data_IF_016307043984
#
_entry.id   IF_016307043984
#
_cell.length_a   1.000
_cell.length_b   1.000
_cell.length_c   1.000
_cell.angle_alpha   90.00
_cell.angle_beta   90.00
_cell.angle_gamma   90.00
#
_symmetry.space_group_name_H-M   'P 1'
#
loop_
_entity.id
_entity.type
_entity.pdbx_description
1 polymer ?
#
# COMPACT_ATOMS: atom_id res chain seq x y z
N UNK A 1 -15.40 15.10 -16.28
CA UNK A 1 -15.04 15.96 -14.76
C UNK A 1 -14.66 15.02 -13.28
N UNK A 2 -13.19 14.99 -13.18
CA UNK A 2 -12.96 14.37 -12.29
C UNK A 2 -13.32 14.87 -11.15
N UNK A 3 -14.01 14.47 -10.24
CA UNK A 3 -14.42 14.65 -8.84
C UNK A 3 -12.77 14.92 -8.07
N UNK A 4 -12.51 15.94 -7.32
CA UNK A 4 -11.80 16.63 -6.79
C UNK A 4 -11.29 15.57 -5.62
N UNK A 5 -11.14 14.41 -6.01
CA UNK A 5 -10.86 13.38 -4.65
C UNK A 5 -9.71 14.06 -4.24
N UNK A 6 -10.04 14.47 -2.90
CA UNK A 6 -9.52 15.16 -1.69
C UNK A 6 -8.61 14.38 -1.46
N UNK A 7 -6.53 14.88 -1.53
CA UNK A 7 -5.77 14.04 -1.26
C UNK A 7 -5.64 13.94 -0.12
N UNK A 8 -6.29 13.09 1.11
CA UNK A 8 -6.49 12.70 2.21
C UNK A 8 -4.58 12.42 2.54
N UNK A 9 -4.49 13.12 3.69
CA UNK A 9 -2.92 13.30 4.39
C UNK A 9 -3.24 12.89 5.78
N UNK A 10 -2.11 11.99 6.35
CA UNK A 10 -2.45 11.67 7.82
C UNK A 10 -2.05 13.54 8.60
N UNK A 11 -2.44 13.98 9.68
CA UNK A 11 -2.13 15.03 10.18
C UNK A 11 -0.69 14.65 10.83
N UNK A 12 -0.05 15.53 11.59
CA UNK A 12 1.41 15.39 12.52
C UNK A 12 0.45 14.98 13.82
N UNK A 13 -0.71 15.65 14.15
CA UNK A 13 -1.24 14.92 15.77
C UNK A 13 -1.50 13.87 15.30
N UNK A 14 -2.09 12.92 14.38
CA UNK A 14 -1.98 11.67 14.58
C UNK A 14 -1.20 11.07 14.41
N UNK A 15 0.01 11.38 13.93
CA UNK A 15 1.14 10.55 13.68
C UNK A 15 2.05 10.84 14.94
N UNK A 16 2.22 11.52 15.60
CA UNK A 16 2.60 11.89 16.79
C UNK A 16 1.69 10.94 18.06
N UNK A 17 -0.02 10.76 17.96
CA UNK A 17 -0.74 10.25 19.02
C UNK A 17 0.20 8.47 18.76
N UNK A 18 -0.12 8.39 17.55
CA UNK A 18 0.00 6.73 16.99
C UNK A 18 1.69 6.15 17.29
N UNK A 19 2.72 7.42 17.01
CA UNK A 19 4.35 6.87 17.26
C UNK A 19 4.79 7.11 18.74
N UNK A 20 3.64 8.15 19.74
CA UNK A 20 3.76 7.59 20.90
C UNK A 20 3.37 6.31 21.51
N UNK A 21 2.54 5.74 21.11
CA UNK A 21 1.75 4.22 21.76
C UNK A 21 3.49 3.44 21.43
N UNK A 22 3.75 3.27 19.70
CA UNK A 22 4.77 2.25 19.66
C UNK A 22 5.75 2.47 20.33
N UNK A 23 6.15 4.22 20.65
CA UNK A 23 7.91 4.22 20.99
C UNK A 23 7.34 3.77 22.96
N UNK A 24 6.28 4.32 23.65
CA UNK A 24 6.19 3.94 24.83
C UNK A 24 6.08 2.56 25.22
N UNK A 25 5.73 1.22 24.67
CA UNK A 25 5.25 -0.07 24.33
C UNK A 25 7.03 -0.68 24.50
N UNK A 26 7.94 0.03 23.15
CA UNK A 26 8.80 -0.60 22.37
C UNK A 26 10.16 -0.31 23.20
N UNK A 27 10.07 1.09 24.06
CA UNK A 27 11.04 1.91 24.50
C UNK A 27 12.52 1.13 24.66
N UNK A 28 12.81 -0.10 25.31
CA UNK A 28 14.03 -0.31 25.75
C UNK A 28 14.41 -1.06 24.45
N UNK A 29 13.83 -1.29 23.58
CA UNK A 29 14.38 -2.51 22.09
C UNK A 29 13.80 -1.32 20.93
N UNK A 30 13.81 0.02 21.04
CA UNK A 30 13.38 0.82 19.74
C UNK A 30 14.44 1.46 19.09
N UNK A 31 14.67 0.82 17.73
CA UNK A 31 15.54 1.59 16.81
C UNK A 31 15.19 2.88 15.51
N UNK A 32 13.92 2.48 15.58
CA UNK A 32 13.07 3.97 14.07
C UNK A 32 11.82 3.19 14.19
N UNK A 33 10.96 4.08 13.58
CA UNK A 33 9.48 4.37 13.39
C UNK A 33 9.35 5.34 11.95
N UNK A 34 9.02 4.33 10.97
CA UNK A 34 8.72 4.85 8.87
C UNK A 34 7.46 4.57 9.50
N UNK A 35 6.73 5.84 8.74
CA UNK A 35 5.57 6.23 7.65
C UNK A 35 5.61 6.03 6.80
N UNK A 36 4.66 5.28 5.93
CA UNK A 36 4.78 4.90 4.81
C UNK A 36 3.25 4.85 3.77
N UNK A 37 3.10 4.52 2.64
CA UNK A 37 2.43 4.52 1.71
C UNK A 37 1.38 5.54 1.98
N UNK A 38 -0.34 5.33 1.10
CA UNK A 38 -0.86 6.66 0.57
C UNK A 38 -1.23 7.55 1.84
N UNK A 39 -1.52 6.93 3.17
CA UNK A 39 -1.77 8.40 4.39
C UNK A 39 -0.46 9.20 4.43
N UNK A 40 0.93 9.06 3.75
CA UNK A 40 2.29 9.69 3.55
C UNK A 40 2.01 10.51 2.32
N UNK A 41 2.31 9.54 1.24
CA UNK A 41 2.22 10.01 -0.16
C UNK A 41 1.33 10.67 -0.81
N UNK A 42 -0.05 10.60 -0.26
CA UNK A 42 -1.23 10.85 -1.13
C UNK A 42 -1.81 9.88 -1.50
N UNK A 43 -3.33 10.52 -2.19
CA UNK A 43 -4.10 9.28 -2.90
C UNK A 43 -4.79 8.00 -1.82
N UNK A 44 -4.90 8.60 -0.36
CA UNK A 44 -5.40 8.24 0.14
C UNK A 44 -7.05 7.87 -0.08
N UNK A 45 -7.89 7.22 0.05
CA UNK A 45 -9.54 7.33 0.04
C UNK A 45 -9.94 6.55 1.46
N UNK A 46 -10.63 7.75 1.74
CA UNK A 46 -11.37 7.84 3.30
C UNK A 46 -12.30 6.39 3.48
N UNK A 47 -12.40 6.09 4.66
CA UNK A 47 -12.73 5.25 5.19
C UNK A 47 -12.62 3.22 4.33
N UNK A 48 -11.11 3.72 3.42
CA UNK A 48 -10.80 2.60 2.77
C UNK A 48 -9.38 2.58 2.85
N UNK A 49 -8.68 3.43 2.88
CA UNK A 49 -6.88 3.35 3.44
C UNK A 49 -6.77 3.69 4.91
N UNK A 50 -5.87 2.43 5.10
CA UNK A 50 -4.93 2.26 6.41
C UNK A 50 -3.68 3.58 6.40
N UNK A 51 -2.90 3.36 7.76
CA UNK A 51 -2.21 4.03 8.26
C UNK A 51 -0.57 3.20 8.24
N UNK A 52 -0.34 3.34 7.28
CA UNK A 52 1.30 2.19 7.38
C UNK A 52 2.63 2.70 8.05
N UNK A 53 2.55 1.98 8.76
CA UNK A 53 4.02 1.98 9.71
C UNK A 53 5.14 0.54 9.76
N UNK A 54 6.20 1.32 9.76
CA UNK A 54 7.38 0.21 9.71
C UNK A 54 8.22 0.67 11.35
N UNK A 55 8.17 -0.27 11.96
CA UNK A 55 8.60 -0.66 13.67
C UNK A 55 9.91 -1.22 13.55
N UNK A 56 11.33 -0.75 14.00
CA UNK A 56 12.23 -1.20 13.85
C UNK A 56 12.90 -0.93 15.42
N UNK A 57 13.10 -2.64 15.63
CA UNK A 57 13.27 -3.17 17.37
C UNK A 57 15.20 -3.50 16.98
N UNK A 58 15.85 -3.71 18.37
CA UNK A 58 16.45 -4.88 18.34
C UNK A 58 16.36 -6.12 18.32
N UNK A 59 16.73 -6.98 18.01
CA UNK A 59 16.56 -8.41 17.65
C UNK A 59 16.26 -9.41 18.66
N UNK A 60 16.72 -9.09 19.93
CA UNK A 60 16.57 -9.86 20.84
C UNK A 60 15.30 -9.58 21.39
N UNK A 61 14.13 -9.02 20.97
CA UNK A 61 12.68 -9.10 21.58
C UNK A 61 11.93 -9.94 20.76
N UNK A 62 11.98 -10.41 19.83
CA UNK A 62 11.33 -11.11 18.88
C UNK A 62 12.36 -12.58 19.36
N UNK A 63 10.84 -13.50 19.64
CA UNK A 63 10.73 -14.93 19.21
C UNK A 63 11.18 -15.41 18.36
N UNK A 64 11.35 -17.15 18.89
CA UNK A 64 12.27 -17.40 17.57
C UNK A 64 11.66 -17.62 15.84
N UNK A 65 10.08 -17.23 16.10
CA UNK A 65 9.30 -17.08 15.03
C UNK A 65 9.08 -15.80 14.04
N UNK A 66 10.16 -14.76 15.02
CA UNK A 66 10.14 -13.61 14.39
C UNK A 66 8.97 -12.86 14.94
N UNK A 67 8.22 -13.05 16.34
CA UNK A 67 7.47 -12.08 16.69
C UNK A 67 7.43 -11.70 17.77
N UNK A 68 6.58 -10.61 18.28
CA UNK A 68 6.40 -9.94 19.68
C UNK A 68 6.10 -10.54 20.24
N UNK A 69 6.71 -10.49 21.88
CA UNK A 69 5.63 -11.20 22.47
C UNK A 69 4.30 -10.79 23.26
N UNK A 70 3.04 -11.59 22.80
CA UNK A 70 2.05 -11.28 22.53
C UNK A 70 1.45 -10.17 23.76
N UNK A 71 1.88 -10.13 25.25
CA UNK A 71 1.40 -9.23 25.66
C UNK A 71 1.77 -7.82 25.78
N UNK A 72 3.26 -7.80 24.62
CA UNK A 72 3.51 -6.48 23.82
C UNK A 72 2.15 -5.98 22.74
N UNK A 73 2.00 -7.01 21.60
CA UNK A 73 1.08 -6.86 21.37
C UNK A 73 -0.30 -6.62 21.50
N UNK A 74 -1.07 -6.83 23.17
CA UNK A 74 -2.43 -6.71 23.43
C UNK A 74 -2.26 -5.60 24.13
N UNK A 75 -0.76 -4.92 24.55
CA UNK A 75 -0.87 -3.36 24.69
C UNK A 75 -0.86 -2.33 24.29
N UNK A 76 0.00 -2.75 23.24
CA UNK A 76 0.10 -1.64 22.11
C UNK A 76 -1.61 -1.78 21.22
N UNK A 77 -2.67 -2.74 21.16
CA UNK A 77 -3.36 -2.46 20.67
C UNK A 77 -4.63 -2.00 21.39
N UNK A 78 -4.75 -2.14 22.47
CA UNK A 78 -5.46 -1.70 23.96
C UNK A 78 -5.13 0.35 23.47
N UNK A 79 -3.99 0.44 23.96
CA UNK A 79 -3.49 2.11 22.89
C UNK A 79 -4.02 2.47 22.35
N UNK A 80 -3.73 1.58 21.09
CA UNK A 80 -4.17 2.47 19.37
C UNK A 80 -5.47 2.53 19.37
N UNK A 81 -6.44 1.48 20.23
CA UNK A 81 -7.88 1.42 19.87
C UNK A 81 -8.34 2.69 20.20
N UNK A 82 -7.84 3.17 21.09
CA UNK A 82 -8.00 4.79 22.10
C UNK A 82 -8.25 5.88 20.83
N UNK A 83 -7.34 5.90 19.85
CA UNK A 83 -7.07 7.09 18.81
C UNK A 83 -8.01 6.86 17.59
N UNK A 84 -8.96 8.13 17.69
CA UNK A 84 -9.63 8.34 16.64
C UNK A 84 -8.75 8.55 15.36
N UNK A 85 -9.00 7.42 14.56
CA UNK A 85 -8.13 7.77 13.08
C UNK A 85 -8.78 7.80 12.23
N UNK A 86 -9.70 8.43 12.11
CA UNK A 86 -10.81 9.13 10.74
C UNK A 86 -10.21 10.25 10.04
N UNK A 87 -10.24 10.16 8.49
CA UNK A 87 -10.43 9.66 7.86
C UNK A 87 -10.23 8.16 7.72
N UNK A 88 -9.31 7.56 8.19
CA UNK A 88 -8.61 6.19 7.79
C UNK A 88 -8.92 5.64 8.42
N UNK A 89 -9.30 4.21 7.95
CA UNK A 89 -9.79 2.24 8.39
C UNK A 89 -9.64 2.03 9.41
N UNK A 90 -8.20 1.99 9.60
CA UNK A 90 -7.31 1.20 10.52
C UNK A 90 -5.80 1.67 10.34
N UNK A 91 -5.14 1.32 11.64
CA UNK A 91 -3.29 1.58 11.48
C UNK A 91 -2.76 0.02 11.68
N UNK A 92 -1.90 -0.10 10.33
CA UNK A 92 -1.03 -1.08 10.08
C UNK A 92 0.29 -0.89 10.48
N UNK A 93 0.82 -1.87 11.12
CA UNK A 93 2.18 -1.70 11.72
C UNK A 93 3.21 -3.14 11.52
N UNK A 94 3.91 -3.16 11.11
CA UNK A 94 5.02 -4.39 10.54
C UNK A 94 5.90 -4.20 11.59
N UNK A 95 6.14 -4.89 12.80
CA UNK A 95 7.46 -4.89 13.30
C UNK A 95 8.83 -6.03 12.63
N UNK A 96 9.54 -5.40 12.70
CA UNK A 96 11.07 -5.83 12.01
C UNK A 96 12.12 -5.84 12.95
N UNK A 97 12.68 -6.48 12.72
CA UNK A 97 14.19 -7.06 13.29
C UNK A 97 15.20 -6.16 13.10
N UNK A 98 15.88 -5.43 13.36
CA UNK A 98 16.97 -4.27 13.18
C UNK A 98 17.74 -5.12 12.38
N UNK A 99 18.25 -6.54 12.20
CA UNK A 99 18.76 -7.22 11.62
C UNK A 99 18.44 -7.22 10.02
N UNK A 100 17.02 -6.79 9.81
CA UNK A 100 16.38 -7.46 8.90
C UNK A 100 16.26 -6.08 7.61
N UNK A 101 16.87 -5.14 8.23
CA UNK A 101 16.78 -3.75 7.78
C UNK A 101 17.16 -3.54 6.18
N UNK A 102 18.48 -4.22 5.84
CA UNK A 102 19.25 -4.25 4.75
C UNK A 102 18.45 -5.82 3.49
N UNK A 103 17.52 -6.51 4.29
CA UNK A 103 16.54 -7.53 2.95
C UNK A 103 16.21 -7.29 1.72
N UNK A 104 15.49 -6.19 2.04
CA UNK A 104 14.55 -6.10 1.04
C UNK A 104 15.03 -5.05 0.02
N UNK A 105 14.15 -5.05 -1.29
CA UNK A 105 14.57 -3.76 -2.18
C UNK A 105 14.25 -2.95 -1.11
N UNK A 106 15.55 -1.43 -0.59
CA UNK A 106 14.86 -0.46 -0.31
C UNK A 106 13.76 0.73 -0.54
N UNK A 107 13.45 1.46 0.07
CA UNK A 107 12.42 2.16 0.56
C UNK A 107 12.33 3.18 -0.63
N UNK A 108 11.36 3.31 -1.60
CA UNK A 108 11.59 5.05 -2.41
C UNK A 108 11.90 5.98 -1.81
N UNK A 109 12.98 6.66 -1.98
CA UNK A 109 12.98 8.63 -1.27
C UNK A 109 11.84 9.00 -1.13
N UNK A 110 11.64 9.86 -0.21
CA UNK A 110 10.46 10.93 -0.24
C UNK A 110 9.30 10.01 -0.75
N UNK A 111 8.73 8.73 -0.49
CA UNK A 111 7.56 7.99 -0.30
C UNK A 111 7.58 6.93 1.39
N UNK A 112 8.12 7.53 1.62
CA UNK A 112 8.25 7.45 3.32
C UNK A 112 8.67 8.55 3.80
N UNK A 113 8.64 8.59 5.69
CA UNK A 113 9.20 9.26 6.61
C UNK A 113 9.44 8.54 7.63
N UNK A 114 10.71 9.29 8.19
CA UNK A 114 11.24 8.28 8.92
C UNK A 114 10.80 9.69 10.48
N UNK A 115 10.17 8.57 11.61
CA UNK A 115 8.98 9.45 12.10
C UNK A 115 10.10 9.54 13.84
N UNK A 116 10.66 9.04 14.06
CA UNK A 116 11.74 8.44 15.19
C UNK A 116 12.85 7.65 14.82
N UNK A 117 13.90 7.90 15.55
CA UNK A 117 14.98 6.87 15.59
C UNK A 117 15.99 7.51 14.84
N UNK A 118 16.84 6.38 14.81
CA UNK A 118 18.07 6.72 14.03
C UNK A 118 18.80 5.68 13.10
N UNK A 119 17.84 5.14 12.21
CA UNK A 119 18.49 3.85 11.26
C UNK A 119 18.50 4.19 10.21
N UNK A 120 19.71 3.40 9.62
CA UNK A 120 20.64 3.67 8.34
C UNK A 120 19.45 3.03 7.26
N UNK A 121 18.29 3.87 6.42
CA UNK A 121 17.35 3.06 5.72
C UNK A 121 17.94 3.02 4.36
N UNK A 122 18.28 1.89 3.72
CA UNK A 122 18.12 1.03 2.41
C UNK A 122 17.33 2.35 1.26
N UNK A 123 17.97 2.99 0.57
CA UNK A 123 16.52 3.72 -0.39
C UNK A 123 16.76 3.19 -2.01
N UNK A 124 16.02 2.45 -2.71
CA UNK A 124 15.86 1.59 -3.36
C UNK A 124 16.83 2.45 -5.06
N UNK A 125 17.55 2.16 -5.37
CA UNK A 125 17.82 2.16 -6.73
C UNK A 125 16.85 2.01 -8.16
N UNK A 126 16.84 2.95 -9.04
CA UNK A 126 15.59 2.63 -9.91
C UNK A 126 16.42 1.54 -11.05
N UNK A 127 17.42 1.08 -10.64
CA UNK A 127 17.73 -0.31 -11.34
C UNK A 127 17.25 -1.22 -10.66
N UNK A 128 16.94 -1.82 -9.47
CA UNK A 128 16.03 -2.43 -8.59
C UNK A 128 14.49 -2.00 -8.63
N UNK A 129 14.13 -1.19 -8.82
CA UNK A 129 12.97 -0.80 -9.01
C UNK A 129 12.56 -1.17 -10.82
N UNK A 130 13.38 -1.05 -11.38
CA UNK A 130 12.65 -1.33 -12.78
C UNK A 130 13.35 -3.36 -12.63
N UNK A 131 14.22 -3.38 -12.53
CA UNK A 131 14.35 -5.11 -12.40
C UNK A 131 12.84 -6.03 -11.79
N UNK A 132 12.52 -5.44 -10.64
CA UNK A 132 11.33 -5.90 -9.51
C UNK A 132 10.24 -5.76 -10.69
N UNK A 133 9.74 -4.57 -11.23
CA UNK A 133 8.58 -4.43 -12.02
C UNK A 133 8.41 -5.01 -13.34
N UNK A 134 9.26 -6.19 -13.50
CA UNK A 134 9.56 -6.44 -15.32
C UNK A 134 9.33 -8.25 -14.28
N UNK A 135 10.37 -8.33 -13.20
CA UNK A 135 9.96 -9.75 -12.71
C UNK A 135 8.39 -10.42 -12.04
N UNK A 136 7.66 -8.69 -11.66
CA UNK A 136 6.14 -8.91 -11.64
C UNK A 136 5.57 -8.78 -12.66
N UNK A 137 5.78 -8.34 -13.30
CA UNK A 137 4.79 -8.20 -14.69
C UNK A 137 5.15 -9.51 -15.80
N UNK A 138 6.19 -9.87 -15.65
CA UNK A 138 6.52 -10.98 -16.56
C UNK A 138 6.19 -12.38 -15.92
N UNK A 139 5.80 -12.07 -14.55
CA UNK A 139 4.61 -13.19 -13.73
C UNK A 139 3.90 -12.98 -13.17
N UNK A 140 2.61 -11.92 -13.80
CA UNK A 140 1.89 -11.27 -13.31
C UNK A 140 0.18 -12.79 -13.99
N UNK A 141 -0.01 -13.15 -13.15
CA UNK A 141 -1.16 -13.95 -13.25
C UNK A 141 -2.20 -13.00 -13.20
N UNK A 142 -3.12 -13.07 -14.31
CA UNK A 142 -4.72 -12.40 -14.86
C UNK A 142 -5.51 -12.55 -13.84
N UNK A 143 -5.75 -13.22 -13.09
CA UNK A 143 -7.11 -13.95 -12.38
C UNK A 143 -6.11 -14.07 -10.79
N UNK A 144 -5.83 -13.15 -10.05
CA UNK A 144 -5.52 -13.39 -9.12
C UNK A 144 -5.69 -14.12 -8.03
N UNK A 145 -5.52 -14.92 -6.86
CA UNK A 145 -5.50 -16.26 -6.23
C UNK A 145 -6.50 -15.03 -4.70
N UNK A 146 -6.77 -13.91 -4.64
CA UNK A 146 -7.84 -13.22 -4.18
C UNK A 146 -9.17 -12.79 -4.95
N UNK A 147 -9.40 -13.78 -5.85
CA UNK A 147 -10.78 -13.54 -6.81
C UNK A 147 -11.50 -15.03 -6.46
N UNK A 148 -10.48 -15.76 -5.79
CA UNK A 148 -11.32 -17.22 -4.80
C UNK A 148 -12.17 -16.92 -4.05
N UNK A 149 -12.39 -15.55 -3.35
CA UNK A 149 -13.22 -15.20 -2.37
C UNK A 149 -14.00 -14.60 -3.45
N UNK A 150 -14.91 -14.69 -4.29
CA UNK A 150 -15.96 -14.33 -5.03
C UNK A 150 -16.56 -15.32 -4.69
N UNK A 151 -16.46 -16.33 -4.22
CA UNK A 151 -16.93 -18.15 -3.86
C UNK A 151 -17.52 -17.47 -2.47
N UNK A 152 -16.62 -17.03 -1.79
CA UNK A 152 -17.82 -16.71 -0.21
C UNK A 152 -18.52 -15.56 -0.37
N UNK A 153 -19.66 -16.02 0.80
CA UNK A 153 -20.99 -14.58 0.91
C UNK A 153 -21.17 -14.30 2.37
N UNK A 154 -20.86 -13.18 2.08
CA UNK A 154 -21.38 -12.48 3.42
C UNK A 154 -20.83 -11.00 3.38
N UNK A 155 -21.37 -10.01 4.41
CA UNK A 155 -20.87 -8.60 3.80
C UNK A 155 -19.19 -8.10 4.37
N UNK A 156 -18.81 -9.31 5.61
CA UNK A 156 -17.37 -8.85 5.73
C UNK A 156 -16.46 -9.66 4.87
N UNK A 157 -17.20 -10.34 3.64
CA UNK A 157 -15.91 -11.35 2.75
C UNK A 157 -15.75 -10.32 1.78
N UNK A 158 -16.76 -9.58 1.56
CA UNK A 158 -16.96 -8.65 0.07
C UNK A 158 -15.78 -7.59 0.45
N UNK A 159 -15.92 -6.76 1.41
CA UNK A 159 -15.10 -6.05 1.80
C UNK A 159 -13.53 -6.40 1.88
N UNK A 160 -13.59 -7.71 2.57
CA UNK A 160 -12.04 -8.45 2.18
C UNK A 160 -11.72 -8.49 0.99
N UNK A 161 -12.44 -8.94 -0.33
CA UNK A 161 -12.26 -9.49 -1.47
C UNK A 161 -11.63 -7.84 -1.94
N UNK A 162 -12.32 -6.68 -1.66
CA UNK A 162 -12.34 -4.87 -2.58
C UNK A 162 -10.91 -4.87 -2.07
N UNK A 163 -10.81 -4.93 -0.67
CA UNK A 163 -9.46 -4.57 0.03
C UNK A 163 -8.32 -5.29 -0.37
N UNK A 164 -8.23 -6.98 -0.83
CA UNK A 164 -7.53 -8.01 -1.15
C UNK A 164 -6.98 -7.44 -2.55
N UNK A 165 -8.55 -7.21 -3.33
CA UNK A 165 -7.87 -6.79 -4.51
C UNK A 165 -7.03 -5.30 -4.75
N UNK A 166 -7.79 -4.43 -4.24
CA UNK A 166 -6.96 -2.87 -3.96
C UNK A 166 -5.10 -3.20 -3.47
N UNK A 167 -4.86 -4.09 -3.00
CA UNK A 167 -3.67 -4.71 -2.57
C UNK A 167 -2.91 -4.93 -3.73
N UNK A 168 -3.19 -5.80 -4.44
CA UNK A 168 -2.98 -6.23 -6.20
C UNK A 168 -2.80 -4.92 -6.70
N UNK A 169 -4.00 -4.46 -6.93
CA UNK A 169 -4.21 -3.42 -8.36
C UNK A 169 -3.36 -2.34 -8.22
N UNK A 170 -2.75 -1.59 -7.33
CA UNK A 170 -1.98 -0.45 -6.49
C UNK A 170 -0.39 -0.98 -7.13
N UNK A 171 0.14 -1.91 -6.99
CA UNK A 171 1.86 -2.44 -7.13
C UNK A 171 1.98 -2.78 -8.44
N UNK A 172 0.79 -3.25 -9.20
CA UNK A 172 1.05 -3.44 -10.48
C UNK A 172 0.91 -2.36 -11.41
N UNK A 173 -0.04 -0.73 -11.29
CA UNK A 173 -0.29 -0.21 -12.23
C UNK A 173 1.16 0.93 -12.01
N UNK A 174 1.74 0.37 -10.72
CA UNK A 174 3.39 1.48 -10.19
C UNK A 174 4.10 0.62 -10.71
N UNK A 175 4.34 -0.48 -10.99
CA UNK A 175 5.19 -0.95 -12.04
C UNK A 175 5.00 -0.76 -13.28
N UNK A 176 3.71 -1.16 -14.26
CA UNK A 176 3.54 -0.73 -15.22
C UNK A 176 3.90 0.63 -15.55
N UNK A 177 4.06 1.47 -14.52
CA UNK A 177 4.03 3.32 -14.54
C UNK A 177 5.43 3.31 -14.67
N UNK A 178 6.26 2.63 -14.29
CA UNK A 178 8.02 2.67 -14.11
C UNK A 178 8.01 1.77 -14.98
N UNK A 179 8.15 1.19 -15.45
CA UNK A 179 8.35 0.94 -17.07
C UNK A 179 8.41 1.39 -18.32
N UNK A 180 7.04 1.72 -18.10
CA UNK A 180 6.37 2.85 -19.27
C UNK A 180 7.27 4.22 -19.35
N UNK A 181 7.83 4.76 -18.10
CA UNK A 181 8.36 5.72 -17.62
C UNK A 181 9.76 5.88 -17.79
N UNK A 182 10.26 4.78 -17.09
CA UNK A 182 11.34 4.62 -17.04
C UNK A 182 11.98 4.66 -15.88
N UNK A 183 11.16 5.16 -14.78
CA UNK A 183 11.70 6.33 -13.70
C UNK A 183 11.13 5.67 -12.64
N UNK A 184 11.82 4.47 -11.71
CA UNK A 184 10.68 4.24 -10.28
C UNK A 184 11.25 5.10 -9.82
N UNK A 185 12.21 5.71 -9.26
CA UNK A 185 12.30 6.21 -8.24
C UNK A 185 11.13 7.90 -8.56
N UNK A 186 11.16 8.24 -9.16
CA UNK A 186 9.78 9.17 -9.48
C UNK A 186 8.37 8.29 -8.88
N UNK A 187 7.83 7.64 -10.42
CA UNK A 187 6.89 6.91 -10.13
C UNK A 187 6.45 6.76 -8.85
N UNK A 188 7.08 5.68 -7.86
CA UNK A 188 6.93 5.35 -6.59
C UNK A 188 6.54 6.67 -5.51
N UNK A 189 7.11 7.89 -5.56
CA UNK A 189 6.82 9.16 -4.94
C UNK A 189 5.37 9.96 -5.25
N UNK A 190 4.68 9.28 -6.12
CA UNK A 190 3.45 10.25 -6.66
C UNK A 190 2.44 9.35 -5.66
N UNK A 191 1.31 10.45 -5.39
CA UNK A 191 -0.05 9.81 -5.27
C UNK A 191 -0.51 9.06 -5.60
N UNK A 192 -1.41 8.06 -5.57
CA UNK A 192 -2.19 7.29 -6.75
C UNK A 192 -2.32 7.48 -8.05
N UNK A 193 -3.51 8.89 -7.64
CA UNK A 193 -4.38 9.49 -8.80
C UNK A 193 -3.53 10.09 -9.69
N UNK A 194 -2.31 10.23 -8.91
CA UNK A 194 -1.18 11.19 -10.11
C UNK A 194 -0.23 10.57 -11.24
N UNK A 195 0.23 9.02 -10.30
CA UNK A 195 0.90 8.12 -11.23
C UNK A 195 -0.12 7.98 -12.94
N UNK A 196 -1.32 7.53 -12.72
CA UNK A 196 -1.84 7.42 -13.60
C UNK A 196 -1.49 8.14 -15.29
N UNK A 197 -1.05 9.52 -15.10
CA UNK A 197 -0.77 10.01 -16.29
C UNK A 197 0.99 9.06 -17.25
N UNK A 198 1.20 8.32 -16.20
CA UNK A 198 2.31 8.17 -16.48
C UNK A 198 1.99 6.15 -16.98
N UNK A 199 0.85 5.67 -16.74
CA UNK A 199 0.36 4.55 -17.79
C UNK A 199 0.44 4.63 -19.23
N UNK A 200 0.66 3.64 -19.75
CA UNK A 200 0.36 2.99 -21.22
C UNK A 200 -1.40 3.54 -21.29
N UNK A 201 -1.61 4.00 -22.71
CA UNK A 201 -3.03 4.33 -22.38
C UNK A 201 -4.30 3.33 -22.58
N UNK A 202 -3.90 2.41 -23.03
CA UNK A 202 -4.83 1.56 -22.87
C UNK A 202 -5.01 0.65 -21.38
N UNK A 203 -4.45 1.32 -20.38
CA UNK A 203 -4.66 1.29 -18.77
C UNK A 203 -4.75 2.36 -18.17
N UNK A 204 -4.70 4.03 -18.76
CA UNK A 204 -4.97 5.05 -18.20
C UNK A 204 -6.56 4.98 -17.66
N UNK A 205 -7.28 4.46 -18.86
CA UNK A 205 -9.23 4.85 -18.28
C UNK A 205 -9.35 4.05 -17.31
N UNK A 206 -8.70 2.46 -17.20
CA UNK A 206 -9.21 1.45 -16.48
C UNK A 206 -8.86 1.62 -15.07
N UNK A 207 -7.46 2.38 -15.05
CA UNK A 207 -6.76 2.77 -13.72
C UNK A 207 -7.74 3.99 -12.94
N UNK A 208 -8.47 5.00 -13.60
CA UNK A 208 -9.06 6.07 -13.40
C UNK A 208 -10.43 5.93 -12.98
N UNK A 209 -11.32 5.10 -13.66
CA UNK A 209 -12.25 4.19 -13.34
C UNK A 209 -12.25 3.49 -12.06
N UNK A 210 -11.25 2.39 -12.02
CA UNK A 210 -11.08 1.60 -10.66
C UNK A 210 -11.00 2.54 -9.68
N UNK A 211 -10.02 3.70 -9.45
CA UNK A 211 -9.90 4.62 -8.70
C UNK A 211 -11.14 5.37 -7.84
N UNK A 212 -12.26 5.94 -9.37
CA UNK A 212 -13.00 5.98 -8.83
C UNK A 212 -14.18 5.44 -8.10
N UNK A 213 -14.40 4.07 -9.18
CA UNK A 213 -15.61 3.52 -8.30
C UNK A 213 -14.88 3.08 -7.12
N UNK A 214 -14.02 2.82 -6.59
CA UNK A 214 -13.71 2.32 -4.98
C UNK A 214 -13.86 3.49 -4.55
N UNK A 215 -13.51 4.42 -4.96
CA UNK A 215 -13.53 5.52 -3.92
C UNK A 215 -15.10 6.01 -3.56
N UNK A 216 -16.12 5.86 -4.70
CA UNK A 216 -17.54 5.78 -4.71
C UNK A 216 -18.06 4.91 -3.55
N UNK A 217 -17.41 3.72 -3.79
CA UNK A 217 -17.90 2.28 -2.80
C UNK A 217 -17.95 2.62 -1.35
N UNK A 218 -16.54 3.36 -1.30
CA UNK A 218 -16.75 3.46 0.18
C UNK A 218 -17.20 4.31 0.81
N UNK A 219 -17.03 5.98 0.07
CA UNK A 219 -17.54 7.03 1.03
C UNK A 219 -19.48 7.38 0.08
N UNK A 220 -20.00 6.67 -0.65
CA UNK A 220 -21.15 6.83 -1.15
C UNK A 220 -22.13 5.71 -0.61
N UNK A 221 -22.70 5.90 0.73
CA UNK A 221 -23.84 5.30 1.19
C UNK A 221 -25.15 4.50 0.29
N UNK A 222 -25.45 5.55 -1.30
CA UNK A 222 -26.25 5.41 -1.71
C UNK A 222 -26.04 4.54 -3.19
N UNK A 223 -24.44 4.46 -3.56
CA UNK A 223 -24.15 3.82 -4.43
C UNK A 223 -24.10 2.70 -4.49
N UNK A 224 -24.69 2.01 -5.49
CA UNK A 224 -25.24 0.06 -5.76
C UNK A 224 -23.86 -0.16 -6.22
N UNK A 225 -22.96 0.46 -6.02
CA UNK A 225 -21.59 -0.04 -6.86
C UNK A 225 -21.35 -1.64 -6.50
N UNK A 226 -21.64 -2.53 -7.50
CA UNK A 226 -21.38 -4.10 -7.92
C UNK A 226 -19.82 -4.50 -7.54
N UNK A 227 -19.71 -5.51 -6.51
CA UNK A 227 -18.35 -5.59 -6.33
C UNK A 227 -17.47 -6.25 -7.43
N UNK A 228 -18.52 -7.29 -8.37
CA UNK A 228 -18.40 -7.61 -9.41
C UNK A 228 -17.53 -7.07 -10.12
N UNK A 229 -18.28 -5.77 -10.42
CA UNK A 229 -17.73 -4.45 -11.41
C UNK A 229 -16.44 -4.03 -11.21
N UNK A 230 -16.76 -4.13 -9.83
CA UNK A 230 -14.92 -3.54 -9.33
C UNK A 230 -14.16 -4.98 -9.68
N UNK A 231 -14.47 -5.95 -9.08
CA UNK A 231 -13.57 -7.24 -9.67
C UNK A 231 -13.37 -7.51 -11.24
N UNK A 232 -14.22 -7.29 -11.73
CA UNK A 232 -14.10 -7.18 -13.31
C UNK A 232 -13.14 -6.21 -13.64
N UNK A 233 -13.36 -5.15 -13.66
CA UNK A 233 -12.57 -4.05 -13.56
C UNK A 233 -10.64 -4.23 -13.33
N UNK A 234 -11.16 -4.96 -12.37
CA UNK A 234 -9.58 -5.29 -11.69
C UNK A 234 -8.82 -6.24 -12.25
N UNK A 235 -10.29 -7.25 -12.85
CA UNK A 235 -9.24 -8.22 -14.08
C UNK A 235 -8.33 -7.78 -15.26
N UNK A 236 -9.18 -6.38 -15.99
CA UNK A 236 -9.05 -5.95 -17.10
C UNK A 236 -7.87 -5.21 -17.10
N UNK A 237 -7.38 -4.43 -15.79
CA UNK A 237 -6.56 -3.89 -15.13
C UNK A 237 -5.05 -5.11 -15.59
N UNK A 238 -5.34 -6.27 -14.73
CA UNK A 238 -3.98 -7.19 -14.85
C UNK A 238 -3.94 -7.86 -15.97
N UNK A 239 -5.19 -8.19 -16.55
CA UNK A 239 -5.15 -8.74 -18.74
C UNK A 239 -4.23 -7.54 -19.38
N UNK A 240 -4.79 -6.31 -19.16
CA UNK A 240 -4.07 -5.09 -19.75
C UNK A 240 -2.85 -5.17 -19.79
N UNK A 241 -2.34 -5.08 -18.04
CA UNK A 241 -0.87 -4.91 -18.12
C UNK A 241 -0.11 -6.09 -18.59
N UNK A 242 -0.84 -7.00 -18.46
CA UNK A 242 0.03 -8.73 -19.00
C UNK A 242 0.51 -8.13 -20.43
N UNK A 243 -1.05 -7.96 -20.81
CA UNK A 243 -0.54 -7.65 -22.68
C UNK A 243 -0.05 -7.08 -22.99
N UNK A 244 0.25 -5.83 -22.80
CA UNK A 244 0.98 -4.58 -22.63
C UNK A 244 2.63 -4.87 -22.38
N UNK A 245 3.03 -5.32 -21.16
CA UNK A 245 4.33 -6.08 -20.94
C UNK A 245 4.88 -7.12 -22.33
N UNK A 246 4.37 -8.14 -22.35
CA UNK A 246 4.19 -8.98 -23.24
C UNK A 246 4.52 -8.51 -24.69
N UNK A 247 3.64 -7.47 -25.68
CA UNK A 247 3.30 -7.21 -26.33
C UNK A 247 4.17 -6.13 -27.09
N UNK A 248 4.12 -5.25 -26.35
CA UNK A 248 4.72 -3.91 -26.46
C UNK A 248 5.87 -3.67 -25.57
N UNK A 249 6.21 -4.22 -24.19
CA UNK A 249 7.21 -3.39 -23.66
C UNK A 249 8.87 -4.42 -23.77
N UNK A 250 8.03 -5.40 -23.48
CA UNK A 250 9.11 -6.55 -23.76
C UNK A 250 10.02 -6.99 -25.37
N UNK A 251 8.93 -6.55 -26.77
CA UNK A 251 9.91 -6.22 -27.65
C UNK A 251 10.67 -5.38 -28.13
N UNK A 252 10.88 -4.34 -27.11
CA UNK A 252 11.87 -3.11 -27.10
C UNK A 252 13.31 -3.43 -26.86
#
# INVERSE_FOLDING_TARGET
MSKEINNTKISEELINQISNVYIKHTSSYFKGLILHGSAHKGGAIAKSSDIDFRLYLDDEIFNNNGTLPLGMYLKINEDLSLINIKPFSYIQCDAIPISKLQDDIGLVQGSYRLISGNIPIKEASNLELKNEAENQLSNLETVPGCFSSLLDCGGDRIERLIRLLSTQVWPILFHTATLENGDGNFIWKLPKNEMFKYLPNQIINLAETFFTMLYDYHNNEDTKINVYDLSHLGYKIFSSAKDWYDKEYNKQ
#
